data_IF_187496142174
#
_entry.id   IF_187496142174
#
_cell.length_a   1.000
_cell.length_b   1.000
_cell.length_c   1.000
_cell.angle_alpha   90.00
_cell.angle_beta   90.00
_cell.angle_gamma   90.00
#
_symmetry.space_group_name_H-M   'P 1'
#
loop_
_entity.id
_entity.type
_entity.pdbx_description
1 polymer ?
#
# COMPACT_ATOMS: atom_id res chain seq x y z
N UNK A 1 20.13 -50.06 7.19
CA UNK A 1 19.06 -50.02 6.15
C UNK A 1 18.32 -48.88 6.23
N UNK A 2 18.25 -47.73 5.55
CA UNK A 2 17.80 -46.69 4.62
C UNK A 2 16.59 -46.65 3.69
N UNK A 3 15.17 -46.38 4.17
CA UNK A 3 14.16 -46.77 3.55
C UNK A 3 14.11 -45.35 2.55
N UNK A 4 14.19 -45.61 1.46
CA UNK A 4 14.06 -44.77 0.38
C UNK A 4 12.89 -43.48 0.60
N UNK A 5 12.92 -42.56 0.48
CA UNK A 5 11.91 -41.14 0.68
C UNK A 5 11.48 -40.86 -0.47
N UNK A 6 10.30 -41.84 -0.54
CA UNK A 6 9.51 -41.41 -2.14
C UNK A 6 8.63 -40.95 -1.78
N UNK A 7 8.66 -39.39 -1.89
CA UNK A 7 7.64 -38.29 -2.12
C UNK A 7 6.82 -38.79 -3.61
N UNK A 8 5.57 -38.74 -2.68
CA UNK A 8 4.12 -39.44 -4.14
C UNK A 8 4.27 -37.74 -4.80
N UNK A 9 4.70 -37.59 -6.12
CA UNK A 9 3.88 -36.61 -7.13
C UNK A 9 2.72 -37.19 -7.18
N UNK A 10 1.58 -36.20 -6.75
CA UNK A 10 0.33 -35.94 -7.82
C UNK A 10 0.49 -34.72 -8.05
N UNK A 11 0.43 -35.13 -9.62
CA UNK A 11 0.51 -34.35 -10.72
C UNK A 11 -1.26 -34.45 -11.28
N UNK A 12 -2.18 -33.59 -10.49
CA UNK A 12 -3.60 -33.42 -10.96
C UNK A 12 -3.02 -32.28 -11.41
N UNK A 13 -4.06 -32.51 -12.88
CA UNK A 13 -4.39 -31.16 -13.92
C UNK A 13 -4.95 -30.48 -13.89
N UNK A 14 -5.65 -30.69 -13.01
CA UNK A 14 -6.79 -28.92 -12.49
C UNK A 14 -5.69 -28.22 -11.20
N UNK A 15 -4.46 -28.89 -10.81
CA UNK A 15 -3.58 -28.42 -9.75
C UNK A 15 -2.18 -27.93 -10.98
N UNK A 16 -2.18 -28.38 -11.57
CA UNK A 16 -0.82 -27.79 -12.47
C UNK A 16 -1.59 -26.45 -12.92
N UNK A 17 -3.07 -26.03 -13.40
CA UNK A 17 -3.10 -24.77 -13.87
C UNK A 17 -2.68 -23.97 -12.30
N UNK A 18 -2.89 -24.67 -11.07
CA UNK A 18 -2.78 -23.76 -10.00
C UNK A 18 -1.55 -23.44 -9.63
N UNK A 19 -0.74 -24.79 -10.10
CA UNK A 19 0.60 -24.58 -9.94
C UNK A 19 1.49 -23.99 -10.76
N UNK A 20 0.91 -23.66 -12.22
CA UNK A 20 2.00 -22.92 -13.14
C UNK A 20 1.01 -21.27 -12.62
N UNK A 21 -0.03 -20.97 -12.40
CA UNK A 21 -0.08 -20.35 -12.19
C UNK A 21 0.49 -19.27 -10.31
N UNK A 22 0.90 -20.16 -9.71
CA UNK A 22 1.80 -19.92 -8.29
C UNK A 22 2.85 -20.18 -8.58
N UNK A 23 3.48 -20.73 -9.71
CA UNK A 23 5.00 -20.53 -10.13
C UNK A 23 5.29 -19.39 -10.81
N UNK A 24 4.12 -18.94 -12.19
CA UNK A 24 4.40 -17.76 -12.71
C UNK A 24 3.95 -16.34 -11.84
N UNK A 25 3.27 -16.65 -10.80
CA UNK A 25 3.46 -15.55 -9.50
C UNK A 25 4.28 -15.70 -9.09
N UNK A 26 5.22 -16.62 -8.74
CA UNK A 26 6.22 -16.45 -8.03
C UNK A 26 7.66 -15.60 -8.94
N UNK A 27 7.36 -16.16 -10.02
CA UNK A 27 8.08 -15.65 -11.23
C UNK A 27 7.72 -14.50 -11.75
N UNK A 28 7.31 -14.02 -11.52
CA UNK A 28 6.34 -12.77 -12.16
C UNK A 28 7.40 -11.52 -11.54
N UNK A 29 8.10 -10.79 -12.18
CA UNK A 29 8.51 -9.80 -11.81
C UNK A 29 7.58 -8.68 -11.20
N UNK A 30 6.48 -8.42 -11.98
CA UNK A 30 5.50 -7.64 -11.61
C UNK A 30 4.46 -8.25 -10.24
N UNK A 31 4.84 -6.67 -9.21
CA UNK A 31 3.99 -7.20 -8.21
C UNK A 31 2.64 -7.57 -7.93
N UNK A 32 2.09 -8.59 -6.73
CA UNK A 32 0.65 -9.04 -7.13
C UNK A 32 -0.09 -7.89 -6.52
N UNK A 33 0.19 -7.51 -6.19
CA UNK A 33 -0.60 -6.39 -5.11
C UNK A 33 0.42 -4.85 -5.10
N UNK A 34 -0.46 -3.92 -5.68
CA UNK A 34 0.34 -2.39 -5.24
C UNK A 34 -0.48 -1.23 -4.42
N UNK A 35 0.30 -0.25 -4.32
CA UNK A 35 -1.25 0.38 -3.92
C UNK A 35 -1.14 1.70 -5.01
N UNK A 36 -2.14 2.62 -5.22
CA UNK A 36 -2.99 3.13 -5.61
C UNK A 36 -3.28 4.36 -4.97
N UNK A 37 -2.14 5.66 -4.64
CA UNK A 37 -2.23 6.84 -3.58
C UNK A 37 -3.00 7.68 -4.88
N UNK A 38 -3.94 8.69 -4.68
CA UNK A 38 -4.61 9.67 -5.34
C UNK A 38 -4.16 10.73 -4.27
N UNK A 39 -4.35 11.93 -4.41
CA UNK A 39 -4.51 13.42 -3.64
C UNK A 39 -5.72 13.86 -3.74
N UNK A 40 -6.64 14.23 -3.56
CA UNK A 40 -7.95 15.14 -3.20
C UNK A 40 -7.46 16.80 -3.29
N UNK A 41 -8.39 17.71 -3.87
CA UNK A 41 -8.50 18.64 -3.64
C UNK A 41 -8.15 19.37 -2.18
N UNK A 42 -7.61 20.75 -2.38
CA UNK A 42 -7.28 21.20 -0.83
C UNK A 42 -8.51 22.13 -0.73
N UNK A 43 -8.66 21.93 0.34
CA UNK A 43 -10.27 22.81 1.31
C UNK A 43 -9.52 22.59 2.88
N UNK A 44 -9.32 24.47 3.24
CA UNK A 44 -8.75 24.59 4.64
C UNK A 44 -7.45 24.33 5.05
N UNK A 45 -6.39 24.25 4.39
CA UNK A 45 -5.49 23.54 4.44
C UNK A 45 -5.26 22.18 4.46
N UNK A 46 -6.56 21.24 4.20
CA UNK A 46 -6.48 19.86 4.57
C UNK A 46 -6.13 19.03 2.94
N UNK A 47 -5.64 17.69 2.67
CA UNK A 47 -5.97 17.28 1.11
C UNK A 47 -6.12 15.75 2.17
N UNK A 48 -7.10 14.93 1.29
CA UNK A 48 -7.73 13.92 1.38
C UNK A 48 -6.77 12.90 0.36
N UNK A 49 -6.66 12.37 1.14
CA UNK A 49 -5.59 10.75 0.25
C UNK A 49 -6.06 9.96 0.59
N UNK A 50 -6.31 9.24 -1.11
CA UNK A 50 -7.39 7.61 -1.27
C UNK A 50 -6.12 6.61 -1.28
N UNK A 51 -5.99 5.54 -0.60
CA UNK A 51 -5.06 4.63 -0.97
C UNK A 51 -6.08 3.53 -1.06
N UNK A 52 -5.69 2.72 -2.17
CA UNK A 52 -6.32 1.72 -2.89
C UNK A 52 -5.28 0.71 -3.30
N UNK A 53 -6.01 -0.39 -2.92
CA UNK A 53 -4.72 -1.65 -3.38
C UNK A 53 -5.29 -2.10 -4.45
N UNK A 54 -4.80 -2.23 -5.46
CA UNK A 54 -4.98 -2.92 -6.36
C UNK A 54 -3.74 -3.68 -7.40
N UNK A 55 -4.51 -5.41 -8.02
CA UNK A 55 -3.95 -6.34 -8.37
C UNK A 55 -3.05 -5.42 -9.48
N UNK A 56 -2.09 -6.44 -10.03
CA UNK A 56 -1.48 -6.53 -11.16
C UNK A 56 -1.70 -6.16 -12.28
N UNK A 57 -3.25 -6.29 -12.53
CA UNK A 57 -4.20 -5.56 -14.04
C UNK A 57 -4.55 -4.18 -13.46
N UNK A 58 -3.82 -3.57 -12.10
CA UNK A 58 -4.44 -2.33 -12.17
C UNK A 58 -6.10 -1.98 -11.38
N UNK A 59 -6.64 -3.63 -11.15
CA UNK A 59 -8.17 -3.64 -10.97
C UNK A 59 -8.11 -3.47 -9.49
N UNK A 60 -9.16 -2.79 -8.58
CA UNK A 60 -9.18 -2.64 -7.58
C UNK A 60 -9.06 -4.05 -6.69
N UNK A 61 -8.63 -4.05 -5.45
CA UNK A 61 -9.36 -5.15 -4.89
C UNK A 61 -9.86 -5.03 -3.50
N UNK A 62 -10.92 -5.75 -3.16
CA UNK A 62 -11.54 -5.44 -1.68
C UNK A 62 -11.18 -6.21 -0.79
N UNK A 63 -11.22 -6.05 0.67
CA UNK A 63 -10.81 -6.57 1.67
C UNK A 63 -9.68 -5.94 2.66
N UNK A 64 -9.46 -6.41 3.38
CA UNK A 64 -8.14 -5.99 4.72
C UNK A 64 -7.35 -6.49 4.51
N UNK A 65 -6.29 -4.62 3.83
CA UNK A 65 -4.90 -4.90 3.63
C UNK A 65 -4.16 -3.91 4.41
N UNK A 66 -2.55 -4.95 5.06
CA UNK A 66 -1.57 -4.25 5.70
C UNK A 66 -1.01 -2.71 4.85
N UNK A 67 -1.27 -1.50 4.97
CA UNK A 67 -0.22 -0.69 4.82
C UNK A 67 0.25 0.04 5.56
N UNK A 68 2.20 0.04 4.63
CA UNK A 68 3.25 0.79 5.54
C UNK A 68 2.74 2.23 4.61
N UNK A 69 2.33 3.25 5.36
CA UNK A 69 2.23 4.61 4.75
C UNK A 69 3.24 5.73 5.15
N UNK A 70 3.77 6.71 4.36
CA UNK A 70 5.25 7.47 5.32
C UNK A 70 4.73 8.69 4.20
N UNK A 71 4.71 9.79 4.81
CA UNK A 71 4.88 11.24 4.35
C UNK A 71 5.81 11.97 4.57
N UNK A 72 6.70 12.88 3.28
CA UNK A 72 8.01 13.39 3.79
C UNK A 72 7.73 14.35 2.62
N UNK A 73 8.93 15.17 2.92
CA UNK A 73 9.34 16.42 2.15
C UNK A 73 10.16 16.16 0.58
N UNK A 74 10.31 15.02 0.38
CA UNK A 74 11.30 14.41 -0.52
C UNK A 74 10.69 13.45 -1.22
N UNK A 75 10.93 13.43 -2.69
CA UNK A 75 9.97 12.36 -3.64
C UNK A 75 10.72 10.66 -3.27
N UNK A 76 11.89 10.50 -2.47
CA UNK A 76 12.54 9.31 -1.91
C UNK A 76 13.09 9.52 -0.53
N UNK A 77 12.64 10.61 0.32
CA UNK A 77 13.19 10.45 1.08
C UNK A 77 12.35 9.87 2.68
N UNK A 78 12.59 9.79 3.84
CA UNK A 78 11.93 9.72 4.86
C UNK A 78 10.77 10.26 5.42
N UNK A 79 10.28 9.60 6.42
CA UNK A 79 9.08 10.51 7.06
C UNK A 79 10.29 11.93 7.22
N UNK A 80 8.76 12.86 7.13
CA UNK A 80 9.46 14.34 7.61
C UNK A 80 8.38 15.59 7.08
N UNK A 81 8.51 16.66 7.78
CA UNK A 81 7.73 17.83 7.93
C UNK A 81 6.64 18.24 8.74
N UNK A 82 6.19 19.11 8.92
CA UNK A 82 5.01 19.20 9.95
C UNK A 82 3.95 19.28 9.42
N UNK A 83 3.31 18.43 9.85
CA UNK A 83 2.05 18.32 9.21
C UNK A 83 1.24 17.43 10.39
N UNK A 84 -0.50 17.60 10.27
CA UNK A 84 -1.64 16.82 11.44
C UNK A 84 -1.84 15.41 10.27
N UNK A 85 -1.89 15.02 10.76
CA UNK A 85 -2.49 13.42 9.94
C UNK A 85 -4.17 13.04 10.54
N UNK A 86 -4.97 12.69 9.98
CA UNK A 86 -6.27 12.47 10.45
C UNK A 86 -6.76 10.85 9.55
N UNK A 87 -6.82 9.65 10.26
CA UNK A 87 -7.37 8.51 9.48
C UNK A 87 -8.83 8.74 9.12
N UNK A 88 -9.44 8.92 7.88
CA UNK A 88 -10.50 9.09 8.09
C UNK A 88 -11.30 7.53 7.82
N UNK A 89 -10.67 6.82 6.81
CA UNK A 89 -11.14 5.10 6.75
C UNK A 89 -9.67 4.27 6.83
N UNK A 90 -10.59 3.10 7.37
CA UNK A 90 -9.49 2.41 7.44
C UNK A 90 -9.01 2.26 9.50
N UNK A 91 -8.14 1.83 9.71
CA UNK A 91 -7.86 1.42 10.94
C UNK A 91 -6.13 1.48 11.54
N UNK A 92 -6.03 2.48 12.43
CA UNK A 92 -4.37 2.93 12.60
C UNK A 92 -4.02 1.17 13.26
N UNK A 93 -3.01 0.21 12.93
CA UNK A 93 -2.79 -0.83 13.77
C UNK A 93 -1.47 -0.25 14.59
N UNK A 94 -0.43 0.81 13.91
CA UNK A 94 0.65 1.53 14.96
C UNK A 94 1.15 2.59 14.13
N UNK A 95 1.87 3.58 14.84
CA UNK A 95 2.36 4.62 14.44
C UNK A 95 3.89 4.58 14.82
N UNK A 96 4.71 4.41 13.81
CA UNK A 96 6.19 4.73 13.30
C UNK A 96 6.34 6.00 13.96
N UNK A 97 6.27 7.01 13.45
CA UNK A 97 6.26 8.63 13.43
C UNK A 97 4.97 9.35 13.21
N UNK A 98 5.12 9.98 14.58
CA UNK A 98 3.26 11.16 14.50
C UNK A 98 3.36 11.60 13.46
N UNK A 99 2.23 11.79 12.84
CA UNK A 99 1.74 12.70 11.28
C UNK A 99 2.53 12.45 10.56
N UNK A 100 3.64 11.42 10.62
CA UNK A 100 4.73 11.07 9.28
C UNK A 100 4.62 9.77 8.97
N UNK A 101 4.75 8.50 9.28
CA UNK A 101 4.47 6.81 9.18
C UNK A 101 3.62 5.97 10.02
N UNK A 102 2.88 5.61 9.24
CA UNK A 102 1.86 4.86 10.05
C UNK A 102 2.06 3.07 9.20
N UNK A 103 1.55 1.94 10.31
CA UNK A 103 0.98 0.83 9.67
C UNK A 103 -0.83 1.08 9.89
N UNK A 104 -1.15 1.01 8.59
CA UNK A 104 -2.84 1.11 8.92
C UNK A 104 -3.59 -0.46 7.52
N UNK A 105 -4.48 -0.11 8.58
CA UNK A 105 -5.24 -1.42 7.76
C UNK A 105 -6.16 -0.51 6.41
N UNK A 106 -6.98 -1.36 5.27
CA UNK A 106 -7.43 -0.41 4.72
C UNK A 106 -9.02 -1.15 5.30
N UNK A 107 -10.02 -0.70 5.25
CA UNK A 107 -11.46 -0.79 5.20
C UNK A 107 -11.82 -2.01 4.41
N UNK A 108 -13.18 -2.45 4.63
CA UNK A 108 -13.31 -3.65 3.98
C UNK A 108 -13.73 -3.85 2.28
N UNK A 109 -13.31 -1.98 2.07
CA UNK A 109 -13.82 -1.98 0.32
C UNK A 109 -12.44 -2.02 0.07
N UNK A 110 -11.57 -2.17 1.01
CA UNK A 110 -9.97 -1.78 0.34
C UNK A 110 -9.23 -0.75 0.32
N UNK A 111 -10.19 0.18 0.51
CA UNK A 111 -9.54 1.64 0.63
C UNK A 111 -9.18 2.04 2.11
N UNK A 112 -7.94 2.50 1.89
CA UNK A 112 -7.81 3.47 3.59
C UNK A 112 -7.92 4.82 2.83
N UNK A 113 -8.13 6.12 3.96
CA UNK A 113 -8.30 7.38 3.70
C UNK A 113 -7.74 8.40 5.09
N UNK A 114 -7.03 8.98 4.34
CA UNK A 114 -6.28 10.09 5.22
C UNK A 114 -6.40 11.25 5.18
N UNK A 115 -6.55 12.34 5.82
CA UNK A 115 -6.07 13.89 5.61
C UNK A 115 -5.47 14.12 6.35
N UNK A 116 -4.34 15.25 5.60
CA UNK A 116 -3.30 15.47 6.02
C UNK A 116 -3.62 16.99 5.74
N UNK A 117 -3.44 17.94 7.04
CA UNK A 117 -3.37 19.14 7.27
C UNK A 117 -1.96 19.66 6.98
N UNK A 118 -1.59 20.77 6.35
CA UNK A 118 -0.26 21.63 6.41
C UNK A 118 -0.47 22.74 6.39
N UNK A 119 -0.37 23.67 7.42
CA UNK A 119 -0.34 25.07 7.46
C UNK A 119 0.38 25.85 6.58
N UNK A 120 0.34 26.75 5.52
CA UNK A 120 1.20 27.59 4.99
C UNK A 120 1.73 26.91 3.75
N UNK A 121 1.87 27.80 2.82
CA UNK A 121 2.62 26.74 1.31
C UNK A 121 3.74 26.39 1.70
N UNK A 122 3.31 24.67 1.31
CA UNK A 122 4.15 23.50 1.72
C UNK A 122 3.91 22.53 0.33
N UNK A 123 4.88 21.57 0.56
CA UNK A 123 4.60 20.27 -0.11
C UNK A 123 4.91 18.70 0.39
N UNK A 124 4.19 18.13 0.26
CA UNK A 124 4.31 16.23 0.68
C UNK A 124 4.36 15.58 -1.00
N UNK A 125 5.53 14.33 0.01
CA UNK A 125 5.29 13.10 -1.05
C UNK A 125 4.55 12.36 -0.17
N UNK A 126 3.30 11.71 -0.62
CA UNK A 126 3.20 10.70 0.55
C UNK A 126 3.06 9.19 -0.69
N UNK A 127 3.63 8.16 0.16
CA UNK A 127 4.15 6.75 -0.27
C UNK A 127 3.51 6.40 0.87
N UNK A 128 2.63 4.88 -0.14
CA UNK A 128 2.31 3.92 0.44
C UNK A 128 2.72 2.68 -0.05
N UNK A 129 2.96 1.52 0.85
CA UNK A 129 3.15 0.18 0.22
C UNK A 129 2.20 -1.16 1.03
N UNK A 130 2.01 -1.92 0.06
CA UNK A 130 1.94 -3.44 0.66
C UNK A 130 2.46 -4.34 0.27
N UNK A 131 2.74 -5.01 0.98
CA UNK A 131 3.84 -6.63 1.13
C UNK A 131 5.35 -5.89 0.48
N UNK A 132 6.09 -4.91 0.83
CA UNK A 132 7.07 -4.32 0.69
C UNK A 132 7.19 -3.54 -0.60
N UNK A 133 5.96 -2.97 -2.28
CA UNK A 133 6.02 -2.50 -2.83
C UNK A 133 5.54 -1.22 -2.94
N UNK A 134 6.34 -0.07 -2.81
CA UNK A 134 5.83 1.67 -2.79
C UNK A 134 5.36 1.98 -3.54
N UNK A 135 3.95 2.82 -4.17
CA UNK A 135 3.06 3.39 -4.19
C UNK A 135 3.43 4.49 -4.04
N UNK A 136 2.81 6.23 -4.79
CA UNK A 136 2.60 7.17 -4.35
C UNK A 136 2.36 8.11 -4.95
N UNK A 137 2.41 9.04 -4.59
CA UNK A 137 1.98 10.52 -5.41
C UNK A 137 3.41 11.26 -5.72
N UNK A 138 3.49 11.98 -6.61
CA UNK A 138 3.80 13.75 -7.36
C UNK A 138 4.16 14.01 -5.97
N UNK A 139 5.05 15.20 -6.15
CA UNK A 139 4.95 16.49 -5.46
C UNK A 139 3.57 16.65 -5.02
N UNK A 140 2.74 16.87 -3.80
CA UNK A 140 1.36 17.90 -3.43
C UNK A 140 1.73 19.18 -3.14
N UNK A 141 1.44 20.03 -3.75
CA UNK A 141 1.25 21.47 -3.06
C UNK A 141 0.45 21.48 -2.07
N UNK A 142 0.74 22.77 -1.08
CA UNK A 142 -0.40 23.23 0.11
C UNK A 142 -0.41 24.58 -0.61
N UNK A 143 -1.59 25.65 -0.19
CA UNK A 143 -1.49 26.81 -0.88
C UNK A 143 -1.70 27.83 0.19
#
# INVERSE_FOLDING_TARGET
MSIETVIPQGIDAATDGQLFAREAMAYSRSPQLAVRVTAGAEASNIRRFTLRVVNRRGKDCLGLFALLVVIGTAAAGGPAGTQTVSIVSGATVQTIASNQAFILFTAANGVAELDVTVVGASSRYVRAGVLAVMGGTTEVAWT
#
